data_IF_334810997989
#
_entry.id   IF_334810997989
#
_cell.length_a   1.000
_cell.length_b   1.000
_cell.length_c   1.000
_cell.angle_alpha   90.00
_cell.angle_beta   90.00
_cell.angle_gamma   90.00
#
_symmetry.space_group_name_H-M   'P 1'
#
loop_
_entity.id
_entity.type
_entity.pdbx_description
1 polymer ?
#
# COMPACT_ATOMS: atom_id res chain seq x y z
N UNK A 1 -10.06 -6.39 -12.87
CA UNK A 1 -10.71 -4.72 -13.19
C UNK A 1 -10.49 -4.04 -12.00
N UNK A 2 -9.40 -3.71 -11.35
CA UNK A 2 -9.06 -2.63 -10.45
C UNK A 2 -7.18 -2.65 -11.28
N UNK A 3 -6.85 -3.66 -11.55
CA UNK A 3 -5.41 -3.47 -12.31
C UNK A 3 -5.26 -2.22 -13.26
N UNK A 4 -6.60 -1.80 -14.48
CA UNK A 4 -6.21 -0.83 -15.10
C UNK A 4 -5.85 0.45 -14.58
N UNK A 5 -6.09 1.24 -13.56
CA UNK A 5 -5.89 2.35 -12.84
C UNK A 5 -4.59 2.28 -12.53
N UNK A 6 -3.87 1.12 -12.33
CA UNK A 6 -2.74 1.27 -11.89
C UNK A 6 -1.86 1.53 -13.28
N UNK A 7 -2.07 0.85 -14.70
CA UNK A 7 -1.21 0.83 -15.86
C UNK A 7 -1.69 2.10 -16.42
N UNK A 8 -2.59 3.25 -15.88
CA UNK A 8 -2.96 4.86 -16.29
C UNK A 8 -1.03 5.63 -15.78
N UNK A 9 -1.15 4.99 -14.27
CA UNK A 9 -0.22 6.11 -13.51
C UNK A 9 1.42 5.42 -14.44
N UNK A 10 1.70 3.97 -14.96
CA UNK A 10 2.40 3.58 -15.81
C UNK A 10 2.83 4.39 -16.98
N UNK A 11 1.63 4.34 -17.75
CA UNK A 11 1.49 5.24 -19.43
C UNK A 11 1.60 6.33 -19.42
N UNK A 12 2.27 7.18 -18.14
CA UNK A 12 1.93 8.68 -18.26
C UNK A 12 3.69 9.11 -17.49
N UNK A 13 4.15 7.80 -17.30
CA UNK A 13 5.62 7.89 -16.67
C UNK A 13 6.42 7.55 -17.68
N UNK A 14 7.74 7.80 -17.94
CA UNK A 14 8.93 7.39 -18.80
C UNK A 14 9.26 5.99 -18.30
N UNK A 15 9.08 4.58 -18.83
CA UNK A 15 9.82 3.67 -18.24
C UNK A 15 11.30 3.56 -17.78
N UNK A 16 11.48 3.75 -16.60
CA UNK A 16 12.92 3.52 -16.14
C UNK A 16 13.02 2.56 -15.20
N UNK A 17 14.67 2.39 -14.86
CA UNK A 17 14.91 1.07 -14.34
C UNK A 17 14.72 1.03 -12.94
N UNK A 18 14.74 -0.25 -11.99
CA UNK A 18 14.63 -0.74 -11.08
C UNK A 18 15.46 -0.34 -9.62
N UNK A 19 15.95 0.86 -10.10
CA UNK A 19 16.69 1.64 -8.72
C UNK A 19 16.10 3.22 -8.61
N UNK A 20 15.28 2.70 -8.84
CA UNK A 20 14.67 4.77 -8.60
C UNK A 20 13.69 5.09 -7.84
N UNK A 21 12.95 3.60 -6.89
CA UNK A 21 12.21 3.59 -6.02
C UNK A 21 11.95 5.02 -4.86
N UNK A 22 13.12 4.81 -4.35
CA UNK A 22 13.14 6.44 -3.76
C UNK A 22 12.94 7.75 -4.42
N UNK A 23 13.47 7.86 -5.26
CA UNK A 23 12.58 9.53 -6.08
C UNK A 23 11.42 9.25 -7.14
N UNK A 24 11.07 7.76 -6.90
CA UNK A 24 9.55 7.96 -7.40
C UNK A 24 8.53 8.39 -6.10
N UNK A 25 9.12 7.68 -4.83
CA UNK A 25 8.22 8.12 -3.57
C UNK A 25 8.19 9.48 -3.28
N UNK A 26 9.28 9.71 -3.43
CA UNK A 26 10.00 11.46 -3.12
C UNK A 26 8.73 11.99 -4.07
N UNK A 27 8.54 12.13 -5.25
CA UNK A 27 8.04 12.81 -5.60
C UNK A 27 6.66 12.55 -6.01
N UNK A 28 6.00 11.39 -5.54
CA UNK A 28 4.77 11.00 -4.79
C UNK A 28 3.80 11.85 -3.96
N UNK A 29 5.58 12.00 -2.26
CA UNK A 29 5.23 12.57 -1.27
C UNK A 29 5.32 14.39 -0.90
N UNK A 30 5.96 14.45 -2.64
CA UNK A 30 5.81 16.15 -2.29
C UNK A 30 5.01 16.55 -4.00
N UNK A 31 4.10 15.83 -4.36
CA UNK A 31 3.11 16.39 -5.28
C UNK A 31 2.13 16.71 -5.27
N UNK A 32 1.96 18.07 -5.44
CA UNK A 32 0.46 18.64 -4.85
C UNK A 32 -0.61 18.42 -6.02
N UNK A 33 -0.91 16.64 -6.50
CA UNK A 33 -1.01 16.01 -7.31
C UNK A 33 -2.17 15.14 -6.40
N UNK A 34 -3.70 14.63 -6.81
CA UNK A 34 -4.69 13.97 -6.26
C UNK A 34 -4.28 12.58 -6.46
N UNK A 35 -4.24 11.96 -5.43
CA UNK A 35 -4.29 10.52 -5.47
C UNK A 35 -5.78 9.98 -5.72
N UNK A 36 -6.52 9.40 -6.86
CA UNK A 36 -7.52 8.90 -6.79
C UNK A 36 -8.32 7.71 -6.40
N UNK A 37 -9.10 7.64 -5.77
CA UNK A 37 -9.59 6.30 -5.59
C UNK A 37 -11.43 5.89 -6.24
N UNK A 38 -11.59 4.98 -6.85
CA UNK A 38 -13.36 4.97 -7.13
C UNK A 38 -14.15 4.78 -5.66
N UNK A 39 -15.43 5.62 -5.86
CA UNK A 39 -16.28 5.14 -4.47
C UNK A 39 -17.84 5.80 -5.21
N UNK A 40 -18.44 5.23 -4.31
CA UNK A 40 -19.84 5.16 -4.30
C UNK A 40 -20.32 6.31 -3.57
N UNK A 41 -21.00 6.83 -3.44
CA UNK A 41 -21.75 8.15 -3.15
C UNK A 41 -23.20 7.86 -2.07
N UNK A 42 -23.09 7.83 -0.89
CA UNK A 42 -24.76 7.64 -0.13
C UNK A 42 -25.41 8.75 -0.38
N UNK A 43 -25.18 10.02 -0.95
CA UNK A 43 -25.49 11.39 -1.04
C UNK A 43 -25.60 11.96 -2.44
N UNK A 44 -25.99 12.83 -1.80
CA UNK A 44 -25.99 13.81 -3.55
C UNK A 44 -24.50 14.52 -3.21
N UNK A 45 -23.57 14.45 -4.38
CA UNK A 45 -22.39 14.79 -4.38
C UNK A 45 -22.10 15.27 -5.56
N UNK A 46 -21.33 16.45 -5.65
CA UNK A 46 -21.04 16.93 -7.12
C UNK A 46 -19.42 16.88 -7.70
N UNK A 47 -19.34 16.83 -9.05
CA UNK A 47 -18.00 17.25 -9.31
C UNK A 47 -17.42 18.87 -9.05
N UNK A 48 -15.96 18.79 -8.37
CA UNK A 48 -15.16 19.88 -8.07
C UNK A 48 -14.51 20.26 -9.47
N UNK A 49 -14.99 19.76 -10.58
CA UNK A 49 -14.34 20.00 -11.82
C UNK A 49 -15.46 20.71 -12.82
N UNK A 50 -16.53 19.95 -13.00
CA UNK A 50 -17.77 20.05 -13.99
C UNK A 50 -19.00 20.76 -12.75
N UNK A 51 -18.85 20.49 -12.07
CA UNK A 51 -19.87 21.06 -10.90
C UNK A 51 -21.65 20.26 -11.21
N UNK A 52 -21.28 19.43 -12.08
CA UNK A 52 -22.22 18.32 -12.33
C UNK A 52 -22.36 17.08 -11.01
N UNK A 53 -23.49 16.71 -10.83
CA UNK A 53 -23.94 15.64 -9.94
C UNK A 53 -23.30 14.46 -10.61
N UNK A 54 -22.37 13.47 -9.24
CA UNK A 54 -21.99 12.38 -9.60
C UNK A 54 -22.83 11.21 -9.46
N UNK A 55 -23.61 10.48 -10.43
CA UNK A 55 -24.77 9.80 -10.16
C UNK A 55 -24.43 8.32 -9.08
N UNK A 56 -25.18 8.09 -8.44
CA UNK A 56 -24.93 7.37 -7.18
C UNK A 56 -25.47 6.03 -7.17
N UNK A 57 -25.63 4.90 -8.07
CA UNK A 57 -26.36 3.19 -8.22
C UNK A 57 -25.12 2.37 -8.60
N UNK A 58 -24.13 2.77 -9.06
CA UNK A 58 -22.63 1.99 -9.20
C UNK A 58 -21.38 3.35 -9.24
N UNK A 59 -20.20 2.32 -8.76
CA UNK A 59 -19.06 3.44 -8.92
C UNK A 59 -18.70 4.53 -10.37
N UNK A 60 -19.04 5.55 -10.36
CA UNK A 60 -18.95 6.20 -11.23
C UNK A 60 -18.17 7.76 -10.79
N UNK A 61 -17.97 8.20 -10.00
CA UNK A 61 -16.97 9.15 -9.06
C UNK A 61 -15.93 8.73 -8.74
N UNK A 62 -14.90 9.42 -8.68
CA UNK A 62 -13.41 9.26 -8.05
C UNK A 62 -13.54 10.34 -6.95
N UNK A 63 -12.57 9.52 -5.71
CA UNK A 63 -12.34 10.85 -4.98
C UNK A 63 -11.05 11.11 -4.41
N UNK A 64 -10.33 12.23 -3.75
CA UNK A 64 -9.01 11.95 -3.83
C UNK A 64 -8.62 11.29 -1.94
N UNK A 65 -8.05 10.64 -2.11
CA UNK A 65 -7.63 10.28 -0.57
C UNK A 65 -7.12 10.74 0.46
N UNK A 66 -6.54 12.37 -0.41
CA UNK A 66 -5.70 13.37 0.97
C UNK A 66 -7.00 14.40 1.29
N UNK A 67 -7.36 15.13 -0.07
CA UNK A 67 -8.07 16.05 0.54
C UNK A 67 -9.46 15.89 0.02
N UNK A 68 -10.10 14.78 -0.34
CA UNK A 68 -11.50 14.58 -0.82
C UNK A 68 -12.24 15.47 -1.58
N UNK A 69 -11.13 15.89 -2.65
CA UNK A 69 -11.89 16.52 -3.67
C UNK A 69 -12.59 15.00 -4.82
N UNK A 70 -13.50 15.55 -5.69
CA UNK A 70 -14.53 14.73 -5.44
C UNK A 70 -15.20 15.01 -7.39
N UNK A 71 -14.61 14.17 -8.21
CA UNK A 71 -14.77 14.43 -9.46
C UNK A 71 -15.69 13.31 -10.43
N UNK A 72 -15.72 13.81 -11.27
CA UNK A 72 -16.26 12.32 -12.66
C UNK A 72 -14.71 11.50 -13.33
N UNK A 73 -14.97 10.67 -13.70
CA UNK A 73 -13.92 9.65 -14.23
C UNK A 73 -12.92 10.65 -15.17
N UNK A 74 -13.60 10.94 -16.34
CA UNK A 74 -13.42 12.01 -17.42
C UNK A 74 -13.15 13.27 -16.46
N UNK A 75 -13.03 13.93 -15.29
CA UNK A 75 -13.44 15.14 -15.41
C UNK A 75 -11.81 15.36 -14.57
N UNK A 76 -10.77 13.79 -13.92
CA UNK A 76 -10.14 13.72 -13.30
C UNK A 76 -8.59 14.41 -13.65
N UNK A 77 -8.46 14.07 -15.21
CA UNK A 77 -7.39 14.70 -15.83
C UNK A 77 -7.39 15.96 -15.39
N UNK A 78 -8.48 16.78 -15.91
CA UNK A 78 -8.74 18.26 -15.35
C UNK A 78 -8.47 18.78 -14.37
N UNK A 79 -8.42 18.28 -13.30
CA UNK A 79 -8.30 18.68 -11.54
C UNK A 79 -7.09 19.74 -11.57
N UNK A 80 -6.87 20.60 -10.93
CA UNK A 80 -6.28 21.40 -11.06
C UNK A 80 -5.30 20.70 -9.75
N UNK A 81 -3.96 20.47 -9.47
CA UNK A 81 -3.09 20.04 -8.97
C UNK A 81 -2.97 21.10 -7.54
N UNK A 82 -3.85 21.08 -7.13
CA UNK A 82 -3.35 21.81 -5.68
C UNK A 82 -4.39 21.23 -4.37
N UNK A 83 -3.96 19.69 -4.15
CA UNK A 83 -4.10 18.66 -2.85
C UNK A 83 -3.28 19.50 -1.74
N UNK A 84 -3.54 18.46 -0.40
CA UNK A 84 -3.25 19.11 0.28
C UNK A 84 -1.89 19.09 0.43
N UNK A 85 -0.72 20.52 1.03
CA UNK A 85 0.09 21.14 1.02
C UNK A 85 0.79 19.89 1.78
N UNK A 86 2.40 19.62 1.22
CA UNK A 86 3.31 19.06 2.23
C UNK A 86 4.38 19.57 2.87
N UNK A 87 5.17 20.26 2.37
CA UNK A 87 6.24 21.09 2.62
C UNK A 87 6.05 22.67 2.32
N UNK A 88 7.05 23.32 2.54
CA UNK A 88 6.79 25.08 2.65
C UNK A 88 7.03 25.12 1.04
N UNK A 89 7.74 24.54 -0.19
CA UNK A 89 7.52 24.90 -1.41
C UNK A 89 6.27 24.52 -1.90
N UNK A 90 5.38 23.40 -1.52
CA UNK A 90 3.75 23.30 -1.91
C UNK A 90 2.94 24.53 -1.79
N UNK A 91 3.18 24.80 -0.48
CA UNK A 91 2.72 26.40 0.04
C UNK A 91 2.92 27.49 -0.71
N UNK A 92 4.23 27.71 -1.20
CA UNK A 92 4.53 28.25 -2.44
C UNK A 92 4.26 29.89 -1.99
N UNK A 93 3.79 30.72 -2.66
CA UNK A 93 2.71 32.04 -2.76
C UNK A 93 2.41 32.38 -1.69
N UNK A 94 1.53 31.94 -1.07
CA UNK A 94 0.06 31.28 -0.19
C UNK A 94 0.89 32.07 1.32
N UNK A 95 2.21 31.83 1.54
CA UNK A 95 3.04 32.46 2.39
C UNK A 95 3.02 33.27 3.05
N UNK A 96 2.61 33.41 4.22
CA UNK A 96 2.61 34.89 4.69
C UNK A 96 3.48 35.06 5.57
N UNK A 97 4.71 35.95 5.36
CA UNK A 97 5.66 36.55 6.19
C UNK A 97 4.92 37.74 6.92
N UNK A 98 5.58 37.74 8.09
CA UNK A 98 5.40 38.55 9.52
C UNK A 98 6.90 38.85 10.05
N UNK A 99 7.17 40.04 10.61
CA UNK A 99 8.40 40.14 11.53
C UNK A 99 8.65 39.27 12.74
N UNK A 100 7.76 38.21 13.03
CA UNK A 100 7.81 37.26 13.82
C UNK A 100 7.64 35.73 13.55
N UNK A 101 7.80 36.06 12.49
CA UNK A 101 7.71 34.59 11.45
C UNK A 101 6.74 33.94 10.68
N UNK A 102 6.91 33.01 9.88
CA UNK A 102 5.73 32.40 8.93
C UNK A 102 4.63 31.76 9.20
N UNK A 103 3.10 32.62 9.03
CA UNK A 103 2.06 31.98 8.70
C UNK A 103 1.49 31.72 7.63
N UNK A 104 0.76 29.80 7.84
CA UNK A 104 0.02 29.00 7.19
C UNK A 104 -1.42 30.00 6.99
N UNK A 105 -1.77 30.02 5.84
CA UNK A 105 -3.22 30.59 5.95
C UNK A 105 -3.81 29.40 5.89
N UNK A 106 -5.20 29.27 5.71
CA UNK A 106 -6.53 28.50 5.74
C UNK A 106 -6.11 27.74 3.68
N UNK A 107 -5.70 26.57 3.43
CA UNK A 107 -5.97 25.93 2.66
C UNK A 107 -7.45 25.17 2.22
N UNK A 108 -8.12 25.83 1.33
CA UNK A 108 -9.87 25.29 1.16
C UNK A 108 -9.90 24.56 0.17
N UNK A 109 -10.94 23.68 0.55
CA UNK A 109 -11.56 22.93 -0.47
C UNK A 109 -13.28 23.10 -0.74
N UNK A 110 -13.71 23.31 -2.02
CA UNK A 110 -15.15 23.79 -2.14
C UNK A 110 -16.07 22.41 -1.95
N UNK A 111 -17.32 22.78 -1.68
CA UNK A 111 -18.17 21.81 -1.23
C UNK A 111 -17.77 20.33 -1.25
N UNK A 112 -19.07 19.49 -1.18
CA UNK A 112 -19.24 18.05 -0.73
C UNK A 112 -18.90 17.91 1.16
N UNK A 113 -19.43 19.14 1.68
CA UNK A 113 -19.06 19.36 3.00
C UNK A 113 -19.82 18.06 4.17
N UNK A 114 -19.33 17.53 5.01
CA UNK A 114 -19.89 16.60 5.64
C UNK A 114 -21.25 17.27 6.23
N UNK A 115 -22.65 16.48 6.61
CA UNK A 115 -23.96 16.70 6.86
C UNK A 115 -23.93 17.23 8.44
N UNK A 116 -24.39 18.53 8.67
CA UNK A 116 -24.61 19.11 9.72
C UNK A 116 -23.34 20.12 9.85
N UNK A 117 -22.20 19.96 9.22
CA UNK A 117 -21.17 21.23 9.08
C UNK A 117 -21.96 22.79 9.71
N UNK A 118 -20.73 23.31 10.63
CA UNK A 118 -21.23 24.37 10.65
C UNK A 118 -20.16 25.33 10.56
N UNK A 119 -20.87 26.60 10.18
CA UNK A 119 -19.67 27.47 9.64
C UNK A 119 -19.06 28.09 11.39
N UNK A 120 -17.59 28.34 10.94
CA UNK A 120 -17.13 28.89 11.79
C UNK A 120 -17.47 30.45 12.09
N UNK A 121 -17.51 31.03 11.13
CA UNK A 121 -18.04 32.81 11.66
C UNK A 121 -19.39 32.56 12.11
N UNK A 122 -20.46 32.16 11.38
CA UNK A 122 -21.91 32.61 11.63
C UNK A 122 -22.61 31.68 12.75
N UNK A 123 -21.88 30.37 12.86
CA UNK A 123 -22.14 29.04 13.41
C UNK A 123 -23.92 28.54 12.73
N UNK A 124 -23.97 28.88 11.33
CA UNK A 124 -25.80 28.73 10.70
C UNK A 124 -24.79 27.27 9.98
N UNK A 125 -25.38 26.59 9.50
CA UNK A 125 -25.38 25.28 8.60
C UNK A 125 -24.58 25.50 7.74
N UNK A 126 -23.84 24.98 6.95
CA UNK A 126 -23.15 24.93 5.86
C UNK A 126 -23.10 23.76 5.24
N UNK A 127 -22.73 24.20 3.40
CA UNK A 127 -23.02 23.29 2.29
C UNK A 127 -24.37 23.03 1.96
N UNK A 128 -24.62 22.60 0.84
CA UNK A 128 -25.72 22.23 -0.13
C UNK A 128 -25.75 20.88 -0.69
N UNK A 129 -27.20 20.42 -0.57
CA UNK A 129 -27.64 19.22 -1.40
C UNK A 129 -28.06 19.26 -2.73
N UNK A 130 -28.22 20.72 -3.33
CA UNK A 130 -28.40 20.92 -4.78
C UNK A 130 -27.29 21.14 -5.55
N UNK A 131 -25.82 21.18 -4.84
CA UNK A 131 -24.49 21.98 -5.55
C UNK A 131 -23.16 22.12 -4.82
N UNK A 132 -22.52 22.25 -5.44
CA UNK A 132 -20.84 22.48 -4.67
C UNK A 132 -21.28 23.76 -4.18
N UNK A 133 -21.28 24.47 -2.75
CA UNK A 133 -21.39 25.78 -2.47
C UNK A 133 -19.91 25.52 -1.05
N UNK A 134 -19.87 26.68 -0.02
CA UNK A 134 -19.16 27.02 0.55
C UNK A 134 -17.74 26.05 0.98
N UNK A 135 -16.91 26.03 2.26
CA UNK A 135 -15.29 25.77 1.85
C UNK A 135 -15.28 25.11 3.10
N UNK A 136 -14.10 24.06 3.22
CA UNK A 136 -13.77 23.54 4.34
C UNK A 136 -12.18 23.54 4.22
N UNK A 137 -11.24 23.57 5.17
CA UNK A 137 -10.14 23.90 5.66
C UNK A 137 -9.53 22.54 5.29
N UNK A 138 -8.60 22.22 4.85
CA UNK A 138 -7.74 21.20 4.77
C UNK A 138 -7.09 20.67 5.99
N UNK A 139 -6.57 21.46 6.65
CA UNK A 139 -5.74 21.53 7.97
C UNK A 139 -6.47 21.53 8.84
N UNK A 140 -7.30 22.60 9.10
CA UNK A 140 -8.73 22.72 10.75
C UNK A 140 -9.69 22.08 10.72
N UNK A 141 -9.83 21.88 9.35
CA UNK A 141 -11.17 21.27 9.14
C UNK A 141 -12.54 22.24 9.57
N UNK A 142 -12.03 23.89 9.92
CA UNK A 142 -12.99 24.83 9.66
C UNK A 142 -14.08 24.55 8.34
N UNK A 143 -15.13 24.82 8.62
CA UNK A 143 -16.28 25.02 7.34
C UNK A 143 -16.57 26.77 7.26
N UNK A 144 -16.75 26.91 6.49
CA UNK A 144 -17.44 28.52 6.31
C UNK A 144 -18.32 28.80 4.74
N UNK A 145 -19.12 29.84 5.14
CA UNK A 145 -19.68 30.23 3.91
C UNK A 145 -18.59 30.63 3.20
N UNK A 146 -19.38 30.88 1.84
CA UNK A 146 -18.57 31.59 0.67
C UNK A 146 -18.75 32.95 0.99
N UNK A 147 -20.10 33.37 1.98
CA UNK A 147 -19.65 35.12 2.20
C UNK A 147 -19.76 35.30 3.45
N UNK A 148 -19.00 34.05 4.66
CA UNK A 148 -18.40 34.87 5.59
C UNK A 148 -16.80 34.29 5.44
N UNK A 149 -16.02 33.61 4.36
CA UNK A 149 -14.88 33.53 4.11
C UNK A 149 -13.95 34.85 4.45
N UNK A 150 -14.21 35.84 4.06
CA UNK A 150 -13.46 36.91 4.33
C UNK A 150 -13.14 37.19 5.52
N UNK A 151 -14.27 36.91 6.89
CA UNK A 151 -14.31 37.57 8.06
C UNK A 151 -13.66 36.33 8.79
N UNK A 152 -12.74 35.08 8.12
CA UNK A 152 -12.15 34.02 8.78
C UNK A 152 -10.84 34.65 9.45
N UNK A 153 -10.28 34.29 10.27
CA UNK A 153 -8.64 34.65 10.49
C UNK A 153 -7.78 34.15 9.61
N UNK A 154 -6.71 34.87 9.28
CA UNK A 154 -5.64 34.59 7.88
C UNK A 154 -5.15 33.54 8.74
N UNK A 155 -4.51 33.30 9.77
CA UNK A 155 -3.84 32.42 10.29
C UNK A 155 -4.62 30.72 10.52
N UNK A 156 -4.09 29.82 10.01
CA UNK A 156 -4.74 28.70 10.20
C UNK A 156 -3.85 27.88 11.43
N UNK A 157 -4.95 27.47 12.38
CA UNK A 157 -4.69 26.67 13.82
C UNK A 157 -4.08 25.36 13.73
N UNK A 158 -4.38 24.97 12.04
CA UNK A 158 -3.79 23.69 11.61
C UNK A 158 -4.51 22.29 12.43
N UNK A 159 -5.96 22.50 13.47
CA UNK A 159 -6.36 21.77 14.14
C UNK A 159 -6.47 21.23 15.38
N UNK A 160 -7.28 20.14 15.99
CA UNK A 160 -7.05 19.42 16.70
C UNK A 160 -6.07 19.02 16.91
N UNK A 161 -5.15 18.24 16.06
CA UNK A 161 -3.93 17.31 16.07
C UNK A 161 -2.52 18.02 15.79
N UNK A 162 -2.81 19.56 16.37
CA UNK A 162 -1.68 20.81 15.98
C UNK A 162 -0.35 20.03 16.76
N UNK A 163 -0.48 19.36 18.08
CA UNK A 163 0.99 18.69 18.52
C UNK A 163 1.61 17.51 17.55
N UNK A 164 0.63 16.85 17.19
CA UNK A 164 1.11 15.88 16.08
C UNK A 164 1.70 16.30 14.68
N UNK A 165 0.99 16.87 14.46
CA UNK A 165 0.84 17.36 12.56
C UNK A 165 2.23 18.37 12.61
N UNK A 166 2.69 17.40 11.88
CA UNK A 166 4.13 18.22 10.62
C UNK A 166 3.47 19.24 10.01
N UNK A 167 3.89 21.06 9.79
CA UNK A 167 3.21 21.77 9.40
C UNK A 167 4.12 21.87 8.38
N UNK A 168 3.20 21.78 6.78
CA UNK A 168 3.96 21.91 6.02
C UNK A 168 5.20 23.19 5.69
N UNK A 169 5.07 24.00 6.35
CA UNK A 169 6.10 25.37 6.61
C UNK A 169 7.61 24.97 7.18
N UNK A 170 7.64 23.90 8.22
CA UNK A 170 8.54 23.69 8.95
C UNK A 170 9.23 22.38 8.02
N UNK A 171 8.60 22.22 6.71
CA UNK A 171 9.63 21.23 6.22
C UNK A 171 10.04 21.87 4.79
N UNK A 172 11.48 22.39 4.59
CA UNK A 172 11.42 23.06 3.32
C UNK A 172 11.96 21.77 2.05
N UNK A 173 12.50 20.88 2.09
CA UNK A 173 13.14 19.79 1.03
C UNK A 173 14.30 18.51 1.98
N UNK A 174 13.74 17.53 0.75
CA UNK A 174 14.65 16.93 1.10
C UNK A 174 15.93 16.85 1.38
N UNK A 175 16.93 16.38 1.98
CA UNK A 175 18.54 16.64 2.16
C UNK A 175 18.91 15.87 1.28
N UNK A 176 20.17 15.90 1.50
CA UNK A 176 21.33 14.92 0.22
C UNK A 176 21.74 13.19 1.29
N UNK A 177 20.77 13.20 2.93
CA UNK A 177 21.53 12.42 3.18
C UNK A 177 19.93 11.39 3.40
N UNK A 178 19.01 11.65 2.89
CA UNK A 178 17.56 11.25 2.52
C UNK A 178 16.70 12.03 3.73
N UNK A 179 16.64 12.87 4.45
CA UNK A 179 16.07 13.58 5.68
C UNK A 179 15.24 14.55 5.32
N UNK A 180 14.78 14.79 6.36
CA UNK A 180 13.63 16.31 6.19
C UNK A 180 14.95 17.00 6.54
N UNK A 181 14.59 18.72 5.67
CA UNK A 181 15.30 19.91 6.19
C UNK A 181 14.25 20.62 7.09
N UNK A 182 14.60 20.40 7.90
CA UNK A 182 13.36 21.27 8.96
C UNK A 182 14.08 22.20 9.63
N UNK A 183 13.05 23.71 9.44
CA UNK A 183 13.61 24.86 9.92
C UNK A 183 13.60 24.21 11.63
N UNK A 184 14.21 25.06 12.10
CA UNK A 184 14.26 24.46 13.78
C UNK A 184 13.46 24.89 14.35
N UNK A 185 12.34 24.31 14.94
CA UNK A 185 11.24 24.05 15.35
C UNK A 185 11.22 24.70 16.40
N UNK A 186 11.33 26.58 16.48
CA UNK A 186 10.92 27.25 17.65
C UNK A 186 9.20 27.06 17.72
N UNK A 187 9.43 25.94 18.67
CA UNK A 187 7.25 26.00 19.46
C UNK A 187 7.39 24.54 19.89
N UNK A 188 6.46 24.61 21.00
CA UNK A 188 6.15 23.22 21.54
C UNK A 188 5.34 22.27 20.23
N UNK A 189 5.76 21.68 19.98
CA UNK A 189 5.14 20.34 19.03
C UNK A 189 6.05 19.22 19.24
N UNK A 190 4.93 18.20 18.91
CA UNK A 190 5.83 17.02 19.07
C UNK A 190 5.31 16.10 18.30
N UNK A 191 5.83 15.94 16.78
CA UNK A 191 6.02 15.77 15.20
C UNK A 191 5.49 13.90 15.85
N UNK A 192 4.61 13.55 14.70
CA UNK A 192 3.78 11.88 14.74
C UNK A 192 4.43 11.51 13.80
N UNK A 193 5.10 10.44 13.82
CA UNK A 193 5.47 9.85 12.43
C UNK A 193 4.32 8.46 12.70
N UNK A 194 3.63 8.27 11.42
CA UNK A 194 2.31 7.19 11.37
C UNK A 194 2.58 5.88 10.23
N UNK A 195 2.72 4.90 10.48
CA UNK A 195 2.98 3.89 9.47
C UNK A 195 1.72 2.60 9.69
N UNK A 196 1.30 2.37 8.78
CA UNK A 196 -0.47 1.43 8.55
C UNK A 196 0.09 0.61 7.47
N UNK A 197 -0.16 -0.43 7.84
CA UNK A 197 -0.55 -1.51 6.96
C UNK A 197 -1.39 -1.69 6.38
N UNK A 198 -1.33 -1.52 4.88
CA UNK A 198 -2.46 -1.13 4.09
C UNK A 198 -3.61 -2.87 4.18
N UNK A 199 -2.81 -3.84 4.31
CA UNK A 199 -3.52 -5.01 4.08
C UNK A 199 -3.95 -5.74 5.42
N UNK A 200 -3.84 -4.84 6.51
CA UNK A 200 -4.09 -5.31 7.70
C UNK A 200 -5.41 -5.25 8.14
N UNK A 201 -6.12 -5.94 9.14
CA UNK A 201 -7.37 -5.86 9.09
C UNK A 201 -8.68 -5.96 7.77
N UNK A 202 -8.53 -7.02 6.82
CA UNK A 202 -9.61 -7.30 6.33
C UNK A 202 -9.53 -5.97 5.09
N UNK A 203 -8.33 -5.48 4.95
CA UNK A 203 -7.09 -4.17 3.87
C UNK A 203 -8.58 -2.91 4.91
N UNK A 204 -9.08 -2.66 5.79
CA UNK A 204 -9.08 -1.66 6.76
C UNK A 204 -8.23 -0.81 6.92
N UNK A 205 -6.87 -1.00 6.60
CA UNK A 205 -5.71 -0.22 6.45
C UNK A 205 -5.38 0.67 5.84
N UNK A 206 -6.10 0.32 4.62
CA UNK A 206 -6.29 1.47 3.54
C UNK A 206 -7.32 2.64 3.82
N UNK A 207 -8.20 2.39 4.90
CA UNK A 207 -9.07 3.55 5.41
C UNK A 207 -8.35 3.98 6.08
N UNK A 208 -7.90 3.37 7.19
CA UNK A 208 -7.06 4.49 8.12
C UNK A 208 -5.64 5.34 7.36
N UNK A 209 -5.11 4.46 6.51
CA UNK A 209 -3.85 4.95 5.82
C UNK A 209 -4.32 6.83 5.26
N UNK A 210 -6.03 6.64 4.32
CA UNK A 210 -6.84 7.58 4.05
C UNK A 210 -6.76 8.77 5.15
N UNK A 211 -7.70 8.01 6.04
CA UNK A 211 -8.01 9.01 7.20
C UNK A 211 -6.65 9.98 7.98
N UNK A 212 -5.52 9.43 8.24
CA UNK A 212 -4.37 9.53 8.64
C UNK A 212 -4.12 11.08 7.64
N UNK A 213 -3.67 10.82 6.13
CA UNK A 213 -3.38 11.30 5.41
C UNK A 213 -4.16 12.72 5.38
N UNK A 214 -5.89 12.21 5.36
CA UNK A 214 -6.46 14.03 5.77
C UNK A 214 -6.21 14.59 6.43
N UNK A 215 -5.93 13.99 7.96
CA UNK A 215 -6.03 14.48 9.35
C UNK A 215 -4.41 14.99 9.42
N UNK A 216 -3.08 14.52 9.43
CA UNK A 216 -2.20 14.85 9.61
C UNK A 216 -1.70 14.88 7.96
N UNK A 217 -0.51 15.83 8.08
CA UNK A 217 0.51 15.84 6.76
C UNK A 217 1.11 14.70 6.08
N UNK A 218 0.45 14.84 4.80
CA UNK A 218 0.51 13.41 4.15
C UNK A 218 1.98 12.78 4.23
N UNK A 219 3.44 13.66 4.23
CA UNK A 219 4.81 13.11 4.46
C UNK A 219 5.13 12.81 5.55
N UNK A 220 3.80 12.45 7.01
CA UNK A 220 4.53 11.74 7.86
C UNK A 220 3.43 10.70 8.03
N UNK A 221 3.22 9.89 6.93
CA UNK A 221 2.11 9.01 6.94
C UNK A 221 2.18 7.69 5.78
N UNK A 222 3.10 6.90 6.38
CA UNK A 222 3.77 5.71 4.89
C UNK A 222 2.74 4.38 5.20
N UNK A 223 2.66 3.80 4.42
CA UNK A 223 2.24 2.38 3.93
C UNK A 223 3.18 1.56 4.56
N UNK A 224 3.36 0.37 5.19
CA UNK A 224 4.37 -0.23 5.72
C UNK A 224 4.57 -1.63 3.94
N UNK A 225 3.62 -1.47 3.67
CA UNK A 225 3.40 -3.09 3.11
C UNK A 225 4.27 -2.58 1.60
N UNK A 226 4.09 -1.20 0.81
CA UNK A 226 4.34 -0.43 -0.17
C UNK A 226 6.12 -0.41 -0.13
N UNK A 227 6.25 0.90 1.14
CA UNK A 227 7.66 1.66 1.34
C UNK A 227 8.29 0.99 2.74
N UNK A 228 7.72 0.38 2.96
CA UNK A 228 8.50 -0.26 4.63
C UNK A 228 8.81 1.02 5.37
N UNK A 229 8.93 0.78 6.46
CA UNK A 229 9.66 1.85 7.63
C UNK A 229 10.60 2.40 7.30
N UNK A 230 11.83 1.95 6.74
CA UNK A 230 12.95 2.76 6.56
C UNK A 230 13.12 4.26 5.87
N UNK A 231 12.06 4.48 4.86
CA UNK A 231 12.03 5.76 4.43
C UNK A 231 11.63 6.91 4.93
N UNK A 232 10.20 6.44 6.26
CA UNK A 232 9.87 7.46 6.74
C UNK A 232 10.97 7.50 8.22
N UNK A 233 11.83 6.75 8.70
CA UNK A 233 12.74 6.94 9.61
C UNK A 233 13.97 7.56 9.19
N UNK A 234 14.10 7.39 8.17
CA UNK A 234 15.11 8.41 7.70
C UNK A 234 15.06 9.65 7.56
N UNK A 235 13.71 9.97 6.93
CA UNK A 235 13.24 11.34 6.41
C UNK A 235 13.11 12.07 8.31
N UNK A 236 12.58 11.40 9.23
CA UNK A 236 12.53 11.79 10.50
C UNK A 236 13.80 11.86 11.67
N UNK A 237 14.66 11.69 10.76
CA UNK A 237 16.36 11.40 11.35
C UNK A 237 16.70 13.28 11.86
N UNK A 238 16.66 14.00 11.52
CA UNK A 238 16.51 15.07 11.82
C UNK A 238 16.03 16.14 13.08
N UNK A 239 14.99 14.97 13.61
CA UNK A 239 13.66 15.66 14.58
C UNK A 239 14.84 14.91 15.57
N UNK A 240 14.71 16.49 16.67
CA UNK A 240 15.09 15.74 18.22
C UNK A 240 14.72 14.94 18.77
N UNK A 241 13.34 15.14 19.13
CA UNK A 241 12.14 14.12 19.47
C UNK A 241 11.09 13.63 18.87
N UNK A 242 10.50 12.88 18.27
CA UNK A 242 9.42 12.49 17.85
C UNK A 242 9.01 10.95 18.28
N UNK A 243 7.28 11.01 18.00
CA UNK A 243 6.50 10.13 18.12
C UNK A 243 6.43 9.03 16.85
N UNK A 244 5.93 7.35 16.91
CA UNK A 244 5.75 6.93 16.00
C UNK A 244 4.37 6.41 16.62
N UNK A 245 3.35 5.80 15.37
CA UNK A 245 2.36 5.19 15.81
C UNK A 245 2.40 3.94 14.49
N UNK A 246 2.65 3.35 15.22
CA UNK A 246 2.16 1.36 13.95
C UNK A 246 0.92 1.15 14.01
N UNK A 247 0.36 1.27 13.07
CA UNK A 247 -1.09 1.05 13.09
C UNK A 247 -1.22 -0.44 12.18
N UNK A 248 -0.84 -1.58 13.35
CA UNK A 248 -0.86 -2.83 12.75
C UNK A 248 -0.94 -3.88 13.94
N UNK A 249 -0.68 -5.42 13.32
CA UNK A 249 -0.41 -6.40 14.26
C UNK A 249 1.00 -6.59 14.59
N UNK A 250 1.62 -7.21 15.47
CA UNK A 250 2.53 -7.40 16.39
C UNK A 250 4.07 -7.47 15.61
N UNK A 251 3.53 -8.59 14.56
CA UNK A 251 4.86 -8.50 13.33
C UNK A 251 5.04 -7.49 12.53
N UNK A 252 4.23 -6.19 12.60
CA UNK A 252 4.92 -5.37 11.35
C UNK A 252 5.40 -4.09 12.51
N UNK A 253 4.73 -4.42 13.97
CA UNK A 253 5.48 -3.14 15.10
C UNK A 253 6.59 -3.94 15.55
N UNK A 254 7.36 -4.94 15.58
CA UNK A 254 8.70 -5.89 15.32
C UNK A 254 9.11 -5.83 14.03
N UNK A 255 9.03 -5.48 12.84
CA UNK A 255 9.63 -5.17 11.77
C UNK A 255 10.10 -3.39 12.26
N UNK A 256 8.94 -2.66 12.49
CA UNK A 256 9.31 -1.34 13.01
C UNK A 256 10.42 -0.75 14.00
N UNK A 257 10.15 -1.53 15.12
CA UNK A 257 11.28 -1.73 16.05
C UNK A 257 12.63 -2.11 15.75
N UNK A 258 12.81 -3.31 14.92
CA UNK A 258 14.17 -3.80 14.54
C UNK A 258 14.88 -2.38 13.39
N UNK A 259 13.45 -1.89 12.46
CA UNK A 259 14.41 -1.03 11.72
C UNK A 259 15.13 0.65 12.63
N UNK A 260 14.04 0.64 13.51
CA UNK A 260 14.54 1.82 14.92
C UNK A 260 16.04 1.28 15.17
N UNK A 261 16.41 0.09 15.55
CA UNK A 261 17.51 -0.19 16.91
C UNK A 261 18.87 -0.35 15.16
N UNK A 262 18.31 -0.84 13.72
CA UNK A 262 18.95 -0.48 12.79
C UNK A 262 19.49 0.98 12.25
N UNK A 263 18.97 1.63 13.26
CA UNK A 263 19.31 3.74 12.12
C UNK A 263 19.32 4.16 13.99
N UNK A 264 19.45 3.00 15.25
CA UNK A 264 19.68 3.76 16.47
C UNK A 264 19.23 5.11 17.06
N UNK A 265 17.89 4.87 16.63
CA UNK A 265 17.16 5.85 17.17
C UNK A 265 16.21 5.87 18.19
N UNK A 266 16.58 4.91 18.99
CA UNK A 266 15.77 4.64 20.66
C UNK A 266 15.69 5.32 21.21
N UNK A 267 16.60 6.42 21.24
CA UNK A 267 16.15 7.31 22.40
C UNK A 267 15.75 8.58 22.30
N UNK A 268 15.36 9.30 20.23
CA UNK A 268 14.89 10.14 19.63
C UNK A 268 13.59 10.18 19.45
N UNK A 269 13.00 8.65 19.64
CA UNK A 269 11.78 8.05 19.10
C UNK A 269 11.05 7.56 20.26
N UNK A 270 9.93 8.01 20.10
CA UNK A 270 8.53 7.16 21.36
C UNK A 270 7.53 6.08 20.45
N UNK A 271 7.02 5.02 20.85
CA UNK A 271 6.51 3.69 19.68
C UNK A 271 5.27 3.90 20.63
N UNK A 272 4.28 3.67 19.63
CA UNK A 272 2.93 3.17 20.29
C UNK A 272 2.31 3.39 19.09
N UNK A 273 1.65 2.14 19.38
CA UNK A 273 0.53 1.09 18.69
C UNK A 273 -0.51 1.08 18.65
N UNK A 274 -1.28 0.91 17.33
CA UNK A 274 -2.66 1.01 16.90
C UNK A 274 -3.20 -0.71 16.61
N UNK A 275 -4.36 -0.86 17.26
CA UNK A 275 -4.65 -2.15 17.13
C UNK A 275 -5.88 -2.78 15.94
N UNK A 276 -4.58 -2.66 14.52
CA UNK A 276 -5.47 -3.33 13.41
C UNK A 276 -4.96 -4.56 12.87
N UNK A 277 -6.61 -5.12 12.73
CA UNK A 277 -6.27 -7.19 12.08
C UNK A 277 -6.51 -7.95 13.78
N UNK A 278 -5.59 -8.85 13.22
CA UNK A 278 -5.28 -10.09 14.18
C UNK A 278 -3.51 -9.85 14.80
N UNK A 279 -3.09 -10.34 16.13
CA UNK A 279 -2.17 -10.38 16.60
C UNK A 279 -1.68 -8.40 17.08
N UNK A 280 -2.51 -8.69 18.26
CA UNK A 280 -2.37 -7.16 18.76
C UNK A 280 -1.94 -7.40 20.22
N UNK A 281 -1.40 -8.79 20.78
CA UNK A 281 -1.19 -8.68 22.18
C UNK A 281 -0.18 -7.80 22.80
N UNK A 282 0.45 -7.16 21.87
CA UNK A 282 1.52 -5.84 22.75
C UNK A 282 0.55 -4.64 22.62
N UNK A 283 -0.90 -4.33 22.02
CA UNK A 283 -1.86 -3.59 22.14
C UNK A 283 -2.35 -3.76 23.38
N UNK A 284 -2.40 -4.90 23.89
CA UNK A 284 -3.49 -5.56 25.16
C UNK A 284 -2.93 -5.16 25.93
N UNK A 285 -1.53 -5.09 26.11
CA UNK A 285 -0.87 -5.43 27.40
C UNK A 285 -0.68 -3.95 27.92
N UNK A 286 -0.43 -3.18 26.86
CA UNK A 286 -0.18 -1.88 26.75
C UNK A 286 -1.59 -1.03 27.10
N UNK A 287 -2.68 -1.54 27.13
CA UNK A 287 -3.74 -0.71 27.17
C UNK A 287 -4.70 -0.32 26.10
N UNK A 288 -4.24 -0.38 24.86
CA UNK A 288 -4.63 0.53 23.68
C UNK A 288 -5.74 -0.33 23.29
N UNK A 289 -6.08 -1.93 23.78
CA UNK A 289 -7.22 -2.40 23.67
C UNK A 289 -7.04 -3.41 22.58
N UNK A 290 -7.91 -4.39 21.84
CA UNK A 290 -7.79 -5.71 21.02
C UNK A 290 -8.31 -5.15 19.60
N UNK A 291 -8.93 -4.17 20.04
CA UNK A 291 -8.71 -4.34 17.77
C UNK A 291 -8.98 -2.32 17.80
N UNK A 292 -9.25 -1.76 16.30
CA UNK A 292 -9.65 -0.50 16.75
C UNK A 292 -10.25 -0.98 14.83
N UNK A 293 -11.56 -0.50 14.70
CA UNK A 293 -12.37 -0.97 13.20
C UNK A 293 -13.04 0.14 12.67
N UNK A 294 -12.68 1.10 13.36
CA UNK A 294 -13.66 2.29 12.89
C UNK A 294 -12.66 3.70 12.95
N UNK A 295 -12.58 4.56 11.45
CA UNK A 295 -11.96 5.12 11.32
C UNK A 295 -12.24 6.71 11.79
N UNK A 296 -13.64 6.42 12.12
CA UNK A 296 -14.40 7.70 12.81
C UNK A 296 -13.66 8.57 14.14
N UNK A 297 -13.38 7.58 14.73
CA UNK A 297 -12.88 7.65 16.18
C UNK A 297 -10.88 8.20 16.08
N UNK A 298 -10.67 8.30 14.96
CA UNK A 298 -9.15 8.71 14.78
C UNK A 298 -8.89 9.90 14.97
N UNK A 299 -9.67 11.25 14.83
CA UNK A 299 -9.64 11.97 16.04
C UNK A 299 -9.60 12.24 17.43
N UNK A 300 -10.04 11.08 17.98
CA UNK A 300 -10.21 10.84 19.70
C UNK A 300 -9.08 10.36 19.95
N UNK A 301 -8.67 9.03 19.06
CA UNK A 301 -7.55 8.45 19.58
C UNK A 301 -6.50 9.04 19.15
N UNK A 302 -6.09 9.84 18.20
CA UNK A 302 -4.97 10.96 18.21
C UNK A 302 -4.77 11.84 19.58
N UNK A 303 -5.50 12.12 19.73
CA UNK A 303 -5.76 12.98 21.36
C UNK A 303 -5.53 12.20 22.54
N UNK A 304 -5.65 10.68 22.68
CA UNK A 304 -5.51 10.13 23.47
C UNK A 304 -3.94 9.99 23.22
N UNK A 305 -3.23 9.77 22.17
CA UNK A 305 -2.03 9.27 21.84
C UNK A 305 -1.15 10.52 22.11
N UNK A 306 -1.42 11.59 22.18
CA UNK A 306 -0.62 12.87 22.43
C UNK A 306 -0.58 12.79 23.93
N UNK A 307 -1.69 12.55 24.86
CA UNK A 307 -1.68 13.02 26.67
C UNK A 307 -0.94 11.44 27.23
N UNK A 308 -0.77 10.32 26.21
CA UNK A 308 -0.37 8.88 26.88
C UNK A 308 0.81 9.45 27.64
N UNK A 309 1.03 8.23 28.49
CA UNK A 309 2.14 8.03 29.19
C UNK A 309 3.37 7.53 29.17
N UNK A 310 4.59 7.23 28.89
CA UNK A 310 5.38 6.58 28.37
C UNK A 310 5.63 5.54 28.94
N UNK A 311 5.79 3.89 28.64
CA UNK A 311 6.66 2.81 29.25
C UNK A 311 7.65 2.12 29.14
N UNK A 312 8.85 2.36 29.63
CA UNK A 312 9.76 1.27 28.72
C UNK A 312 9.53 0.04 28.65
N UNK A 313 9.56 -0.68 27.47
CA UNK A 313 9.90 -1.90 26.82
C UNK A 313 11.44 -2.72 26.91
N UNK A 314 11.03 -4.41 27.09
CA UNK A 314 11.99 -4.77 27.52
C UNK A 314 12.23 -5.15 26.04
N UNK A 315 13.56 -5.44 24.81
CA UNK A 315 13.44 -5.91 24.19
C UNK A 315 14.70 -7.19 24.18
N UNK A 316 14.68 -8.28 23.94
CA UNK A 316 15.52 -9.17 23.43
C UNK A 316 15.78 -9.54 21.81
N UNK A 317 17.26 -9.70 22.08
CA UNK A 317 18.19 -10.16 21.10
C UNK A 317 18.50 -11.57 20.72
N UNK A 318 17.88 -12.02 19.96
CA UNK A 318 17.96 -13.73 19.88
C UNK A 318 18.84 -13.75 18.86
N UNK A 319 20.38 -14.43 18.67
CA UNK A 319 20.49 -15.24 18.25
C UNK A 319 20.81 -16.68 17.89
N UNK A 320 20.35 -17.23 16.80
CA UNK A 320 20.27 -18.48 16.57
C UNK A 320 21.78 -18.85 15.84
N UNK A 321 22.28 -20.04 16.16
CA UNK A 321 23.17 -20.81 15.83
C UNK A 321 22.81 -22.18 15.58
N UNK A 322 22.82 -22.73 14.06
CA UNK A 322 22.84 -23.94 13.67
C UNK A 322 23.97 -25.12 14.16
N UNK A 323 23.52 -25.62 15.21
CA UNK A 323 24.66 -26.63 15.38
C UNK A 323 24.52 -27.81 14.61
N UNK A 324 25.06 -28.39 14.31
CA UNK A 324 25.19 -29.66 13.32
C UNK A 324 25.44 -30.82 14.61
N UNK A 325 24.87 -31.23 14.79
CA UNK A 325 24.15 -32.09 15.68
C UNK A 325 24.45 -33.55 15.03
N UNK A 326 25.97 -34.32 15.31
CA UNK A 326 26.36 -35.18 14.60
C UNK A 326 25.28 -36.79 14.87
N UNK A 327 24.39 -36.86 13.66
CA UNK A 327 23.77 -38.07 13.99
C UNK A 327 24.36 -39.40 14.08
N UNK A 328 24.35 -40.60 14.90
CA UNK A 328 24.63 -41.63 14.83
C UNK A 328 24.46 -42.01 13.52
N UNK A 329 25.32 -42.66 12.42
CA UNK A 329 25.29 -42.91 11.17
C UNK A 329 23.80 -44.20 11.58
N UNK A 330 22.80 -44.03 11.47
CA UNK A 330 21.56 -44.87 10.77
C UNK A 330 22.01 -44.78 9.13
N UNK A 331 22.20 -45.95 9.07
CA UNK A 331 22.07 -46.83 7.83
C UNK A 331 21.57 -46.06 6.62
N UNK A 332 21.85 -44.35 6.44
CA UNK A 332 21.32 -43.71 5.35
C UNK A 332 21.35 -44.76 4.01
N UNK A 333 20.36 -45.23 3.54
CA UNK A 333 20.05 -45.75 2.36
C UNK A 333 20.21 -44.13 1.70
N UNK A 334 21.32 -43.35 1.52
CA UNK A 334 22.14 -42.01 0.47
C UNK A 334 21.85 -42.58 -0.78
N UNK A 335 21.05 -42.10 -1.20
CA UNK A 335 21.27 -41.65 -2.56
C UNK A 335 22.95 -41.29 -2.49
N UNK A 336 23.61 -41.97 -4.12
CA UNK A 336 24.95 -41.52 -3.91
C UNK A 336 25.24 -40.23 -4.47
N UNK A 337 26.20 -39.69 -3.76
CA UNK A 337 26.64 -38.37 -4.73
C UNK A 337 26.70 -37.65 -6.18
N UNK A 338 26.65 -39.11 -6.89
CA UNK A 338 26.41 -38.73 -8.59
C UNK A 338 24.87 -39.00 -8.74
N UNK A 339 23.95 -39.45 -8.00
CA UNK A 339 22.53 -39.21 -7.96
C UNK A 339 22.12 -37.95 -7.79
N UNK A 340 22.24 -37.46 -6.69
CA UNK A 340 21.88 -35.91 -6.38
C UNK A 340 22.17 -34.97 -7.30
N UNK A 341 23.70 -34.76 -7.56
CA UNK A 341 24.10 -34.34 -8.61
C UNK A 341 23.38 -34.30 -9.95
N UNK A 342 23.17 -35.88 -10.78
CA UNK A 342 22.20 -35.99 -11.62
C UNK A 342 21.07 -35.11 -11.63
N UNK A 343 19.92 -35.21 -10.48
CA UNK A 343 18.58 -34.76 -10.24
C UNK A 343 19.00 -33.30 -10.39
N UNK A 344 20.08 -32.66 -9.49
CA UNK A 344 20.09 -31.60 -9.71
C UNK A 344 19.91 -30.76 -11.21
N UNK A 345 21.09 -31.26 -12.20
CA UNK A 345 21.34 -30.81 -13.26
C UNK A 345 20.19 -31.04 -14.07
N UNK A 346 19.60 -32.00 -13.78
CA UNK A 346 17.72 -32.10 -14.31
C UNK A 346 16.96 -31.14 -14.47
N UNK A 347 16.81 -30.83 -12.84
CA UNK A 347 16.23 -29.08 -12.45
C UNK A 347 16.55 -28.12 -13.28
N UNK A 348 17.74 -27.93 -13.24
CA UNK A 348 18.58 -26.81 -14.08
C UNK A 348 18.49 -26.74 -15.40
N UNK A 349 18.27 -27.70 -15.88
CA UNK A 349 17.90 -27.84 -17.69
C UNK A 349 16.01 -27.70 -17.84
N UNK A 350 15.74 -28.06 -16.44
CA UNK A 350 14.31 -27.72 -17.05
C UNK A 350 13.98 -26.65 -16.60
N UNK A 351 14.74 -25.57 -15.72
CA UNK A 351 14.32 -24.14 -15.56
C UNK A 351 15.48 -23.38 -16.39
N UNK A 352 16.08 -24.20 -17.19
CA UNK A 352 16.90 -22.88 -18.45
C UNK A 352 15.71 -23.11 -19.39
N UNK A 353 14.91 -24.38 -19.91
CA UNK A 353 14.00 -24.73 -21.17
C UNK A 353 12.51 -23.50 -20.46
N UNK A 354 12.51 -23.08 -19.39
CA UNK A 354 11.45 -23.01 -18.59
C UNK A 354 11.79 -20.84 -18.98
N UNK A 355 12.48 -20.59 -18.57
CA UNK A 355 13.33 -19.47 -19.20
C UNK A 355 13.36 -19.00 -20.68
N UNK A 356 13.82 -19.96 -21.36
CA UNK A 356 14.03 -19.52 -22.47
C UNK A 356 12.25 -19.52 -23.28
N UNK A 357 11.59 -20.50 -22.58
CA UNK A 357 10.42 -20.31 -23.18
C UNK A 357 9.39 -19.34 -22.79
N UNK A 358 9.79 -18.70 -21.79
CA UNK A 358 8.88 -17.13 -21.30
C UNK A 358 9.85 -16.03 -22.23
N UNK A 359 11.11 -16.31 -22.61
CA UNK A 359 11.90 -14.83 -23.25
C UNK A 359 11.74 -14.76 -24.52
N UNK A 360 11.65 -15.86 -25.67
CA UNK A 360 11.70 -16.59 -26.53
C UNK A 360 10.58 -15.96 -27.76
N UNK A 361 10.63 -14.60 -28.63
CA UNK A 361 9.54 -15.08 -29.38
C UNK A 361 9.50 -15.94 -30.78
N UNK A 362 10.18 -17.07 -30.98
CA UNK A 362 10.66 -17.69 -32.36
C UNK A 362 9.99 -18.68 -32.04
N UNK A 363 8.58 -19.16 -32.59
CA UNK A 363 8.03 -20.51 -32.28
C UNK A 363 8.39 -21.59 -32.64
N UNK A 364 9.27 -21.52 -33.38
CA UNK A 364 10.00 -22.55 -33.74
C UNK A 364 11.37 -23.32 -32.21
N UNK A 365 11.72 -22.39 -31.76
CA UNK A 365 12.74 -22.19 -30.22
C UNK A 365 11.82 -22.82 -29.34
N UNK A 366 10.21 -21.86 -29.52
CA UNK A 366 9.51 -22.78 -28.46
C UNK A 366 9.79 -24.06 -28.37
N UNK A 367 8.93 -24.28 -29.21
CA UNK A 367 8.03 -25.93 -29.92
C UNK A 367 9.40 -26.95 -29.17
N UNK A 368 10.94 -26.64 -29.53
CA UNK A 368 11.79 -27.06 -29.13
C UNK A 368 12.45 -27.11 -28.27
N UNK A 369 12.31 -26.29 -27.31
CA UNK A 369 12.23 -25.74 -25.74
C UNK A 369 11.51 -27.03 -25.12
N UNK A 370 10.02 -26.41 -25.34
CA UNK A 370 9.15 -27.33 -24.93
C UNK A 370 9.35 -28.51 -24.74
N UNK A 371 9.25 -29.25 -26.22
CA UNK A 371 9.79 -31.16 -26.31
C UNK A 371 11.13 -30.99 -25.44
N UNK A 372 12.45 -30.61 -25.55
CA UNK A 372 13.53 -30.83 -24.63
C UNK A 372 12.58 -30.53 -22.72
N UNK A 373 12.10 -29.84 -22.70
CA UNK A 373 11.25 -29.60 -21.18
C UNK A 373 10.36 -31.01 -20.70
N UNK A 374 9.76 -31.22 -21.68
CA UNK A 374 8.65 -32.73 -21.81
C UNK A 374 9.93 -33.86 -21.53
N UNK A 375 10.84 -34.07 -22.03
CA UNK A 375 11.70 -35.02 -21.99
C UNK A 375 12.57 -34.89 -20.69
N UNK A 376 13.17 -33.99 -20.36
CA UNK A 376 13.36 -33.52 -19.21
C UNK A 376 12.89 -34.16 -17.75
N UNK A 377 12.21 -33.68 -17.82
CA UNK A 377 10.58 -33.61 -16.82
C UNK A 377 9.98 -35.01 -16.66
N UNK A 378 10.19 -35.86 -18.18
CA UNK A 378 10.16 -37.06 -17.89
C UNK A 378 10.94 -38.29 -17.51
N UNK A 379 11.85 -37.82 -17.77
CA UNK A 379 13.18 -38.67 -17.17
C UNK A 379 13.23 -38.67 -15.86
N UNK A 380 13.00 -37.13 -15.50
CA UNK A 380 12.93 -36.95 -14.06
C UNK A 380 11.69 -37.33 -13.39
N UNK A 381 10.52 -37.75 -13.65
CA UNK A 381 9.52 -38.35 -12.86
C UNK A 381 9.47 -39.87 -13.12
N UNK A 382 9.97 -40.49 -13.92
CA UNK A 382 10.63 -42.21 -13.87
C UNK A 382 11.52 -42.50 -13.04
N UNK A 383 12.58 -41.49 -12.67
CA UNK A 383 13.46 -41.47 -11.54
C UNK A 383 12.70 -40.99 -10.23
N UNK A 384 11.99 -40.55 -10.01
CA UNK A 384 11.46 -39.86 -8.79
C UNK A 384 10.29 -41.72 -8.59
N UNK A 385 9.63 -41.75 -9.73
CA UNK A 385 8.86 -42.89 -9.54
C UNK A 385 9.75 -44.72 -8.98
N UNK A 386 10.53 -44.33 -9.92
CA UNK A 386 11.57 -45.87 -9.15
C UNK A 386 11.54 -45.97 -7.55
N UNK A 387 11.80 -44.86 -7.35
CA UNK A 387 12.41 -44.75 -5.99
C UNK A 387 11.32 -44.34 -4.24
N UNK A 388 10.33 -44.12 -5.31
CA UNK A 388 8.98 -43.68 -4.49
C UNK A 388 7.51 -43.88 -4.58
N UNK A 389 7.38 -45.69 -4.78
CA UNK A 389 7.18 -46.53 -5.29
C UNK A 389 5.75 -46.62 -4.13
N UNK A 390 5.81 -46.14 -3.13
CA UNK A 390 4.36 -46.22 -1.88
C UNK A 390 3.37 -45.08 -1.70
N UNK A 391 4.18 -43.44 -2.81
CA UNK A 391 3.54 -42.65 -2.09
C UNK A 391 2.54 -42.78 -3.30
N UNK A 392 1.40 -42.54 -3.25
CA UNK A 392 0.36 -42.56 -4.26
C UNK A 392 -0.34 -41.01 -4.35
N UNK A 393 0.05 -40.01 -3.44
CA UNK A 393 -0.05 -38.74 -4.17
C UNK A 393 1.14 -38.07 -4.78
N UNK A 394 2.60 -38.85 -4.75
CA UNK A 394 3.59 -37.85 -5.63
C UNK A 394 3.11 -38.59 -7.12
N UNK A 395 2.72 -39.80 -7.42
CA UNK A 395 2.32 -40.22 -8.26
C UNK A 395 1.46 -39.37 -9.21
N UNK A 396 -0.17 -39.10 -8.17
CA UNK A 396 -0.54 -38.60 -9.00
C UNK A 396 -0.68 -36.99 -9.33
N UNK A 397 0.18 -36.44 -8.31
CA UNK A 397 1.50 -34.94 -9.31
C UNK A 397 2.10 -35.23 -10.34
N UNK A 398 2.86 -35.70 -10.42
CA UNK A 398 3.59 -36.84 -11.06
C UNK A 398 2.90 -36.29 -12.93
N UNK A 399 1.57 -37.41 -12.98
CA UNK A 399 0.89 -37.70 -13.42
C UNK A 399 -0.03 -36.43 -14.12
N UNK A 400 -0.33 -35.50 -13.46
CA UNK A 400 -1.24 -34.02 -13.83
C UNK A 400 0.44 -33.33 -13.77
N UNK A 401 1.55 -33.07 -13.88
CA UNK A 401 2.50 -32.52 -14.17
C UNK A 401 2.71 -33.19 -15.60
N UNK A 402 2.59 -34.29 -16.08
CA UNK A 402 2.78 -34.80 -17.85
C UNK A 402 1.91 -34.37 -18.43
N UNK A 403 0.30 -34.18 -18.17
CA UNK A 403 -0.75 -34.17 -18.90
C UNK A 403 -0.66 -32.68 -19.40
N UNK A 404 -0.24 -31.74 -18.65
CA UNK A 404 -0.23 -30.00 -18.65
C UNK A 404 0.72 -30.07 -19.37
N UNK A 405 1.95 -30.59 -19.19
CA UNK A 405 3.25 -30.19 -20.29
C UNK A 405 3.14 -31.09 -21.58
N UNK A 406 2.05 -32.56 -21.63
CA UNK A 406 1.40 -32.55 -23.56
C UNK A 406 0.53 -31.87 -23.96
N UNK A 407 -0.50 -31.16 -23.05
CA UNK A 407 -1.06 -30.23 -23.77
C UNK A 407 -0.56 -28.80 -24.25
N UNK A 408 0.34 -28.48 -23.35
CA UNK A 408 1.01 -27.39 -23.97
C UNK A 408 1.59 -27.69 -25.27
N UNK A 409 2.02 -28.70 -25.20
CA UNK A 409 3.22 -29.24 -26.41
C UNK A 409 2.20 -29.45 -27.48
N UNK A 410 0.96 -29.92 -27.33
CA UNK A 410 -0.27 -29.85 -28.73
C UNK A 410 -0.26 -28.83 -29.13
N UNK A 411 -0.86 -27.84 -27.84
CA UNK A 411 -1.43 -26.81 -28.50
C UNK A 411 -0.36 -25.48 -29.15
N UNK A 412 0.70 -25.91 -29.16
CA UNK A 412 2.08 -25.44 -29.67
C UNK A 412 2.36 -26.14 -30.79
N UNK A 413 1.91 -27.44 -31.48
CA UNK A 413 2.47 -28.04 -32.43
C UNK A 413 0.89 -27.75 -33.51
N UNK A 414 -0.66 -27.32 -33.15
CA UNK A 414 -1.53 -27.15 -33.91
C UNK A 414 -1.65 -25.49 -34.19
N UNK A 415 -0.81 -24.77 -33.61
CA UNK A 415 -0.26 -23.75 -34.22
C UNK A 415 1.18 -23.83 -35.35
N UNK A 416 2.09 -24.84 -35.17
CA UNK A 416 2.79 -25.03 -36.32
C UNK A 416 2.30 -25.35 -37.67
N UNK A 417 0.88 -25.85 -37.57
CA UNK A 417 0.09 -26.67 -38.92
C UNK A 417 -0.54 -25.46 -39.40
N UNK A 418 -0.85 -24.38 -38.66
CA UNK A 418 -1.62 -23.36 -39.22
C UNK A 418 -3.34 -23.69 -38.90
N UNK A 419 -3.33 -24.12 -37.86
CA UNK A 419 -4.85 -24.39 -37.56
C UNK A 419 -5.96 -23.27 -37.18
N UNK A 420 -5.10 -22.38 -36.38
CA UNK A 420 -6.09 -21.14 -35.71
C UNK A 420 -5.11 -20.10 -36.32
N UNK A 421 -6.07 -18.21 -36.52
CA UNK A 421 -5.73 -17.34 -36.15
C UNK A 421 -5.50 -17.60 -34.69
N UNK A 422 -4.08 -16.54 -34.70
CA UNK A 422 -4.01 -16.06 -33.22
C UNK A 422 -4.34 -15.77 -31.69
N UNK A 423 -5.71 -15.24 -32.04
CA UNK A 423 -6.60 -14.69 -31.01
C UNK A 423 -7.59 -15.83 -30.64
N UNK A 424 -7.60 -17.58 -30.65
CA UNK A 424 -8.16 -18.44 -30.47
C UNK A 424 -7.14 -19.11 -29.64
N UNK A 425 -6.09 -18.79 -29.79
CA UNK A 425 -5.03 -20.05 -28.64
C UNK A 425 -4.78 -19.05 -27.04
N UNK A 426 -5.12 -18.14 -27.03
CA UNK A 426 -5.57 -17.11 -25.37
C UNK A 426 -6.72 -17.79 -24.98
N UNK A 427 -7.52 -17.87 -26.02
CA UNK A 427 -9.05 -18.45 -26.05
C UNK A 427 -9.12 -20.35 -25.39
N UNK A 428 -8.31 -20.86 -25.71
CA UNK A 428 -8.03 -22.31 -25.70
C UNK A 428 -7.56 -22.58 -24.48
N UNK A 429 -6.65 -21.74 -24.04
CA UNK A 429 -5.51 -21.86 -22.71
C UNK A 429 -6.52 -20.85 -22.20
N UNK A 430 -7.16 -19.84 -21.87
CA UNK A 430 -7.96 -19.84 -21.05
C UNK A 430 -9.12 -20.55 -20.53
N UNK A 431 -9.29 -21.38 -21.56
CA UNK A 431 -10.62 -22.55 -21.41
C UNK A 431 -9.68 -23.81 -20.61
N UNK A 432 -9.06 -23.97 -20.75
CA UNK A 432 -7.91 -25.07 -20.13
C UNK A 432 -8.09 -24.33 -18.34
N UNK A 433 -7.63 -23.27 -18.09
CA UNK A 433 -6.80 -22.63 -16.63
C UNK A 433 -8.37 -22.98 -16.66
N UNK A 434 -9.91 -22.35 -16.73
CA UNK A 434 -10.71 -22.58 -16.15
C UNK A 434 -11.68 -23.92 -15.81
N UNK A 435 -11.16 -24.57 -16.60
CA UNK A 435 -11.63 -26.00 -16.08
C UNK A 435 -10.64 -26.71 -15.34
N UNK A 436 -9.29 -25.84 -14.85
CA UNK A 436 -8.52 -26.48 -13.56
C UNK A 436 -8.69 -25.90 -12.22
N UNK A 437 -9.98 -25.63 -12.03
CA UNK A 437 -10.39 -24.71 -10.78
C UNK A 437 -10.80 -26.14 -9.80
N UNK A 438 -10.48 -26.51 -9.15
CA UNK A 438 -11.37 -27.38 -8.31
C UNK A 438 -12.30 -27.31 -7.78
N UNK A 439 -13.62 -27.95 -8.19
CA UNK A 439 -14.94 -27.60 -7.32
C UNK A 439 -14.51 -28.14 -5.99
N UNK A 440 -14.90 -27.53 -5.37
CA UNK A 440 -15.07 -27.88 -3.72
C UNK A 440 -16.67 -28.91 -2.93
N UNK A 441 -16.39 -29.72 -3.06
CA UNK A 441 -17.77 -30.52 -2.57
C UNK A 441 -18.51 -30.07 -1.13
N UNK A 442 -19.28 -29.69 -1.02
CA UNK A 442 -19.94 -29.04 0.39
C UNK A 442 -20.26 -28.20 0.78
N UNK A 443 -21.52 -27.54 -0.11
CA UNK A 443 -22.51 -26.93 1.05
C UNK A 443 -23.68 -26.71 0.11
N UNK A 444 -24.56 -27.83 1.43
CA UNK A 444 -25.98 -27.97 0.95
C UNK A 444 -26.75 -27.02 0.30
N UNK A 445 -27.55 -27.09 -0.32
CA UNK A 445 -29.11 -26.80 -0.67
C UNK A 445 -29.83 -27.57 0.01
N UNK A 446 -30.44 -27.26 0.98
CA UNK A 446 -31.88 -26.98 1.92
C UNK A 446 -32.40 -26.03 2.50
N UNK A 447 -33.14 -25.31 2.06
CA UNK A 447 -34.33 -24.44 2.33
C UNK A 447 -34.98 -23.07 1.87
N UNK A 448 -36.55 -23.52 1.47
CA UNK A 448 -37.31 -22.63 0.72
C UNK A 448 -36.98 -21.12 0.48
#
# INVERSE_FOLDING_TARGET
>A
MEDWLGSLKTATAPQRPRGDSFLIEQHDILSNHHHWYATSHARPTYCNVCRDALSGVTSHGLSCEVCKCKVHKRCAAKSIANCKWTTLASVGKDIIEQADGIIMPHQWMEGNLPVSSMCAVCKKTCGSVLRLQDWRCLWCRATVHVACRPQMAVACPIGPAKLSVVPPTSVHSISTDDAWDVASPKGNFSPLLVFVNSKSGDNQGVKFLRRFKQLLNPAQVFDLISTGPSLGLRLFRHFEMFRILVCSGDGSVGWVLSEIDRFNMHKQCQVAVMPLGTGNDLARVLGWGSSCDDDTHLPQILERYESASTKMLDRWSIMVFEKAIPVPKTPKMSISTEQEAMLTGMVTSANHHLRFIVETNDTQTLIRSTRNLCDTVDDLVCRISEHHKDDEQLAVKCDILRQKLNMLLDALQEEEIGAHSGDDLIATIRSLIARSIPVTPGSNAYLL
#
